data_IF_814810606903
#
_entry.id   IF_814810606903
#
_cell.length_a   1.000
_cell.length_b   1.000
_cell.length_c   1.000
_cell.angle_alpha   90.00
_cell.angle_beta   90.00
_cell.angle_gamma   90.00
#
_symmetry.space_group_name_H-M   'P 1'
#
loop_
_entity.id
_entity.type
_entity.pdbx_description
1 polymer ?
#
# COMPACT_ATOMS: atom_id res chain seq x y z
N UNK A 1 -48.83 18.89 -28.57
CA UNK A 1 -48.22 20.73 -28.37
C UNK A 1 -47.81 20.72 -26.97
N UNK A 2 -47.04 20.43 -26.51
CA UNK A 2 -46.90 20.70 -24.92
C UNK A 2 -46.74 21.99 -24.09
N UNK A 3 -47.44 22.26 -23.31
CA UNK A 3 -47.87 23.22 -22.33
C UNK A 3 -46.95 23.77 -21.78
N UNK A 4 -46.06 24.58 -22.17
CA UNK A 4 -44.72 25.41 -21.13
C UNK A 4 -45.10 25.74 -20.10
N UNK A 5 -45.42 25.77 -19.02
CA UNK A 5 -45.59 26.85 -18.29
C UNK A 5 -44.82 27.87 -17.62
N UNK A 6 -44.26 29.00 -17.12
CA UNK A 6 -43.31 29.84 -17.02
C UNK A 6 -42.44 29.98 -15.04
N UNK A 7 -43.70 28.92 -14.46
CA UNK A 7 -43.73 28.70 -13.61
C UNK A 7 -42.45 27.29 -13.07
N UNK A 8 -41.36 27.97 -11.94
CA UNK A 8 -40.43 26.66 -11.56
C UNK A 8 -41.19 26.14 -11.14
N UNK A 9 -40.33 24.67 -11.18
CA UNK A 9 -41.40 23.50 -10.28
C UNK A 9 -40.64 23.76 -8.88
N UNK A 10 -41.41 23.56 -7.70
CA UNK A 10 -40.37 23.45 -6.61
C UNK A 10 -39.48 22.30 -6.57
N UNK A 11 -38.44 22.42 -6.27
CA UNK A 11 -37.22 21.56 -5.77
C UNK A 11 -37.60 20.17 -5.06
N UNK A 12 -37.55 19.14 -5.34
CA UNK A 12 -37.79 17.86 -4.46
C UNK A 12 -36.62 17.37 -3.84
N UNK A 13 -36.59 16.82 -2.65
CA UNK A 13 -35.46 16.48 -2.11
C UNK A 13 -34.93 15.45 -2.98
N UNK A 14 -33.73 15.12 -2.80
CA UNK A 14 -33.03 14.26 -3.45
C UNK A 14 -33.70 12.16 -3.03
N UNK A 15 -33.95 11.06 -3.63
CA UNK A 15 -35.18 10.46 -3.40
C UNK A 15 -33.40 9.93 -2.56
N UNK A 16 -34.07 9.12 -1.00
CA UNK A 16 -33.46 8.29 -0.29
C UNK A 16 -32.41 7.00 -0.55
N UNK A 17 -32.85 6.29 -1.77
CA UNK A 17 -32.24 5.48 -2.46
C UNK A 17 -30.98 5.76 -3.19
N UNK A 18 -30.64 7.19 -3.49
CA UNK A 18 -29.48 7.92 -3.79
C UNK A 18 -28.27 8.34 -2.98
N UNK A 19 -29.19 8.72 -1.83
CA UNK A 19 -28.59 9.52 -0.49
C UNK A 19 -28.18 8.93 0.71
N UNK A 20 -28.40 7.73 0.80
CA UNK A 20 -28.28 6.43 2.05
C UNK A 20 -27.21 5.64 1.84
N UNK A 21 -26.97 5.41 2.89
CA UNK A 21 -26.17 3.92 2.45
C UNK A 21 -26.95 2.91 2.69
N UNK A 22 -27.78 2.80 3.07
CA UNK A 22 -28.87 1.46 2.55
C UNK A 22 -29.25 1.59 1.23
N UNK A 23 -29.80 2.63 0.86
CA UNK A 23 -30.08 2.69 -1.05
C UNK A 23 -28.68 2.31 -1.51
N UNK A 24 -27.58 2.89 -1.34
CA UNK A 24 -26.11 2.64 -1.97
C UNK A 24 -25.93 1.02 -1.91
N UNK A 25 -25.71 0.71 -0.55
CA UNK A 25 -25.77 -1.22 -0.35
C UNK A 25 -26.80 -1.79 -1.98
N UNK A 26 -28.06 -1.43 -1.47
CA UNK A 26 -29.31 -2.24 -2.55
C UNK A 26 -29.05 -2.03 -3.81
N UNK A 27 -28.09 -0.86 -4.33
CA UNK A 27 -28.01 -0.44 -5.42
C UNK A 27 -26.77 -1.19 -5.81
N UNK A 28 -25.71 -1.38 -5.21
CA UNK A 28 -24.89 -1.69 -5.67
C UNK A 28 -24.25 -3.18 -4.97
N UNK A 29 -24.52 -3.90 -4.39
CA UNK A 29 -24.60 -5.11 -3.80
C UNK A 29 -26.01 -6.63 -4.14
N UNK A 30 -26.67 -5.41 -3.64
CA UNK A 30 -28.26 -6.44 -3.82
C UNK A 30 -29.82 -5.99 -4.99
N UNK A 31 -29.28 -5.76 -6.35
CA UNK A 31 -30.05 -5.06 -7.55
C UNK A 31 -30.16 -5.85 -8.06
N UNK A 32 -30.32 -7.29 -7.76
CA UNK A 32 -30.62 -8.75 -8.28
C UNK A 32 -30.70 -9.75 -7.40
N UNK A 33 -31.81 -10.72 -7.57
CA UNK A 33 -31.21 -11.48 -6.82
C UNK A 33 -30.01 -12.64 -6.72
N UNK A 34 -29.64 -12.44 -8.41
CA UNK A 34 -28.00 -13.17 -8.62
C UNK A 34 -27.48 -12.47 -7.67
N UNK A 35 -27.02 -11.28 -8.08
CA UNK A 35 -26.65 -10.14 -7.23
C UNK A 35 -26.12 -9.91 -5.91
N UNK A 36 -27.10 -10.50 -5.20
CA UNK A 36 -27.77 -10.93 -3.77
C UNK A 36 -26.93 -12.41 -2.95
N UNK A 37 -26.96 -13.42 -3.88
CA UNK A 37 -26.61 -14.41 -3.61
C UNK A 37 -24.98 -14.46 -3.91
N UNK A 38 -24.49 -14.08 -4.84
CA UNK A 38 -22.85 -13.45 -4.99
C UNK A 38 -22.37 -12.75 -4.03
N UNK A 39 -22.92 -11.71 -3.52
CA UNK A 39 -22.59 -10.92 -2.13
C UNK A 39 -22.59 -11.48 -1.09
N UNK A 40 -23.67 -12.38 -0.84
CA UNK A 40 -23.39 -13.33 0.57
C UNK A 40 -22.30 -14.60 0.14
N UNK A 41 -22.38 -14.83 -0.76
CA UNK A 41 -21.00 -16.10 -1.01
C UNK A 41 -20.25 -15.28 -0.99
N UNK A 42 -19.67 -13.99 -1.68
CA UNK A 42 -18.36 -13.53 -1.41
C UNK A 42 -18.14 -13.19 -0.02
N UNK A 43 -19.14 -12.33 0.92
CA UNK A 43 -18.94 -12.20 2.10
C UNK A 43 -18.58 -13.11 2.78
N UNK A 44 -19.28 -14.47 2.89
CA UNK A 44 -18.87 -15.57 3.36
C UNK A 44 -17.20 -16.13 3.00
N UNK A 45 -16.68 -15.94 1.92
CA UNK A 45 -15.49 -16.29 1.55
C UNK A 45 -15.11 -15.48 2.54
N UNK A 46 -14.72 -14.30 2.17
CA UNK A 46 -13.76 -13.42 2.62
C UNK A 46 -14.12 -13.62 4.25
N UNK A 47 -15.18 -14.08 5.25
CA UNK A 47 -15.37 -14.22 6.77
C UNK A 47 -14.40 -15.54 6.65
N UNK A 48 -14.22 -16.58 5.70
CA UNK A 48 -13.28 -18.22 6.20
C UNK A 48 -11.90 -17.64 5.87
N UNK A 49 -11.46 -17.05 4.83
CA UNK A 49 -10.47 -16.49 4.64
C UNK A 49 -9.89 -15.47 5.56
N UNK A 50 -10.28 -14.50 6.18
CA UNK A 50 -10.17 -13.28 7.14
C UNK A 50 -10.16 -14.36 8.53
N UNK A 51 -10.86 -15.23 8.59
CA UNK A 51 -10.74 -15.84 9.88
C UNK A 51 -9.21 -16.85 9.86
N UNK A 52 -9.02 -17.60 8.82
CA UNK A 52 -8.10 -18.28 8.98
C UNK A 52 -7.32 -17.62 8.80
N UNK A 53 -6.37 -16.63 8.06
CA UNK A 53 -5.10 -15.81 8.19
C UNK A 53 -5.35 -14.61 9.54
N UNK A 54 -6.16 -14.51 10.25
CA UNK A 54 -6.22 -13.89 11.84
C UNK A 54 -5.93 -15.34 12.79
N UNK A 55 -6.56 -16.40 12.35
CA UNK A 55 -5.93 -17.77 13.69
C UNK A 55 -4.68 -18.12 13.42
N UNK A 56 -4.36 -18.09 11.98
CA UNK A 56 -3.05 -18.68 11.58
C UNK A 56 -1.82 -17.77 11.88
N UNK A 57 -2.04 -16.27 11.93
CA UNK A 57 -1.24 -15.25 11.62
C UNK A 57 -0.87 -14.13 13.31
N UNK A 58 -2.50 -14.29 13.63
CA UNK A 58 -2.00 -13.84 15.15
C UNK A 58 -2.45 -14.87 16.18
N UNK A 59 -3.31 -15.46 16.34
CA UNK A 59 -3.74 -16.58 17.18
C UNK A 59 -2.53 -17.32 18.08
N UNK A 60 -2.33 -18.03 16.51
CA UNK A 60 -1.77 -19.41 16.57
C UNK A 60 -0.20 -18.98 16.56
N UNK A 61 0.16 -17.78 16.08
CA UNK A 61 1.48 -17.17 15.98
C UNK A 61 2.69 -17.31 16.84
N UNK A 62 3.95 -17.53 16.50
CA UNK A 62 4.95 -17.33 17.44
C UNK A 62 6.27 -16.36 17.43
N UNK A 63 6.12 -15.55 17.52
CA UNK A 63 6.53 -13.97 17.86
C UNK A 63 8.25 -14.19 18.25
N UNK A 64 8.32 -15.40 18.97
CA UNK A 64 10.00 -15.52 19.93
C UNK A 64 9.84 -17.01 19.69
N UNK A 65 11.16 -17.47 19.01
CA UNK A 65 11.79 -18.88 18.76
C UNK A 65 13.32 -18.98 18.79
N UNK A 66 14.23 -19.62 18.84
CA UNK A 66 15.09 -19.48 18.29
C UNK A 66 15.61 -19.80 17.00
N UNK A 67 14.85 -21.25 16.55
CA UNK A 67 14.86 -21.59 15.82
C UNK A 67 13.75 -22.36 15.08
N UNK A 68 13.54 -22.65 13.58
CA UNK A 68 12.51 -22.96 12.84
C UNK A 68 12.03 -24.24 14.06
N UNK A 69 12.56 -24.99 14.48
CA UNK A 69 12.60 -26.39 14.69
C UNK A 69 11.62 -26.00 16.09
N UNK A 70 11.80 -25.11 16.74
CA UNK A 70 11.14 -24.86 18.03
C UNK A 70 10.28 -23.88 17.85
N UNK A 71 10.19 -23.12 16.55
CA UNK A 71 8.52 -22.76 16.31
C UNK A 71 7.34 -23.51 15.69
N UNK A 72 7.96 -24.92 15.61
CA UNK A 72 7.00 -26.02 15.32
C UNK A 72 6.53 -26.52 16.13
N UNK A 73 7.30 -26.52 17.24
CA UNK A 73 7.33 -27.25 18.35
C UNK A 73 5.63 -26.54 19.65
N UNK A 74 6.23 -25.36 19.17
CA UNK A 74 4.97 -23.94 20.23
C UNK A 74 3.70 -24.28 19.33
N UNK A 75 3.70 -24.33 18.13
CA UNK A 75 2.60 -23.99 17.15
C UNK A 75 3.00 -24.67 15.75
N UNK A 76 2.71 -25.53 15.53
CA UNK A 76 2.63 -26.12 13.92
C UNK A 76 1.71 -25.79 12.86
N UNK A 77 0.81 -25.07 13.25
CA UNK A 77 -0.11 -24.85 11.81
C UNK A 77 0.06 -23.66 12.08
N UNK A 78 0.35 -22.61 13.34
CA UNK A 78 0.55 -20.87 13.05
C UNK A 78 1.65 -20.78 12.54
N UNK A 79 1.66 -19.20 12.17
CA UNK A 79 2.72 -18.54 11.53
C UNK A 79 4.21 -17.95 12.51
N UNK A 80 5.18 -18.17 11.84
CA UNK A 80 6.91 -18.20 12.62
C UNK A 80 6.99 -16.74 12.36
N UNK A 81 6.60 -15.96 12.91
CA UNK A 81 7.22 -14.62 12.67
C UNK A 81 8.31 -14.18 13.20
N UNK A 82 8.89 -15.23 14.63
CA UNK A 82 10.42 -15.03 15.29
C UNK A 82 11.39 -14.88 14.09
N UNK A 83 10.91 -15.51 12.62
CA UNK A 83 11.81 -16.24 11.68
C UNK A 83 12.31 -14.64 10.74
N UNK A 84 10.67 -14.56 10.29
CA UNK A 84 10.56 -13.19 9.91
C UNK A 84 10.65 -11.92 9.99
N UNK A 85 11.08 -12.06 10.98
CA UNK A 85 11.85 -10.75 11.96
C UNK A 85 13.12 -10.46 12.07
N UNK A 86 13.63 -11.66 12.36
CA UNK A 86 15.02 -12.22 11.87
C UNK A 86 16.09 -11.76 10.91
N UNK A 87 15.24 -12.49 9.89
CA UNK A 87 15.52 -12.07 8.62
C UNK A 87 14.63 -10.85 7.48
N UNK A 88 14.87 -9.95 8.36
CA UNK A 88 13.85 -8.86 7.55
C UNK A 88 14.67 -7.77 6.68
N UNK A 89 15.70 -7.97 7.87
CA UNK A 89 16.98 -7.17 6.68
C UNK A 89 17.15 -7.56 5.31
N UNK A 90 17.74 -8.96 5.19
CA UNK A 90 17.48 -9.49 4.18
C UNK A 90 16.70 -9.79 3.37
N UNK A 91 15.15 -9.78 3.74
CA UNK A 91 14.02 -9.40 2.75
C UNK A 91 14.07 -7.85 2.22
N UNK A 92 14.48 -6.89 2.69
CA UNK A 92 14.21 -6.01 2.59
C UNK A 92 15.06 -5.61 1.65
N UNK A 93 17.04 -5.70 2.04
CA UNK A 93 17.92 -5.22 1.39
C UNK A 93 18.78 -6.35 1.08
N UNK A 94 18.26 -7.63 0.84
CA UNK A 94 19.45 -8.69 0.09
C UNK A 94 20.45 -8.88 0.42
N UNK A 95 21.12 -9.04 -0.35
CA UNK A 95 22.59 -9.15 0.10
C UNK A 95 23.40 -7.92 0.73
N UNK A 96 22.94 -6.54 0.80
CA UNK A 96 23.63 -5.82 1.03
C UNK A 96 24.52 -5.63 2.25
N UNK A 97 25.64 -5.08 2.30
CA UNK A 97 26.67 -5.03 3.51
C UNK A 97 25.54 -4.35 4.80
N UNK A 98 25.79 -5.24 6.23
CA UNK A 98 25.11 -5.03 7.42
C UNK A 98 25.54 -3.73 7.49
N UNK A 99 27.06 -3.28 7.65
CA UNK A 99 27.00 -1.79 7.72
C UNK A 99 27.06 -0.58 6.99
N UNK A 100 26.76 -1.29 5.48
CA UNK A 100 26.12 0.23 4.83
C UNK A 100 24.90 0.22 4.15
N UNK A 101 24.10 -0.72 5.01
CA UNK A 101 22.58 -0.32 4.87
C UNK A 101 22.04 1.02 5.19
N UNK A 102 22.91 1.99 5.60
CA UNK A 102 22.89 3.24 6.19
C UNK A 102 22.66 3.92 5.05
N UNK A 103 22.99 3.65 3.82
CA UNK A 103 23.31 4.25 2.42
C UNK A 103 21.96 4.55 1.75
N UNK A 104 21.28 3.23 1.29
CA UNK A 104 20.04 2.87 1.35
C UNK A 104 18.74 3.59 1.76
N UNK A 105 18.88 3.29 3.33
CA UNK A 105 17.97 4.15 4.43
C UNK A 105 18.42 5.78 3.91
N UNK A 106 19.34 6.07 4.02
CA UNK A 106 19.86 7.53 3.54
C UNK A 106 19.16 8.13 1.59
N UNK A 107 19.47 7.44 1.10
CA UNK A 107 19.02 7.25 -0.04
C UNK A 107 17.83 7.46 -0.39
N UNK A 108 16.89 6.25 0.24
CA UNK A 108 15.12 6.61 0.50
C UNK A 108 14.81 7.86 1.01
N UNK A 109 15.30 8.45 2.35
CA UNK A 109 15.16 9.29 2.88
C UNK A 109 14.97 10.54 2.26
N UNK A 110 16.53 10.69 1.39
CA UNK A 110 16.31 12.07 0.81
C UNK A 110 15.59 11.94 -0.54
N UNK A 111 14.88 10.82 -1.18
CA UNK A 111 13.70 10.86 -2.51
C UNK A 111 12.53 11.22 -1.64
N UNK A 112 12.14 10.77 -0.41
CA UNK A 112 10.69 11.26 0.52
C UNK A 112 11.23 12.80 0.82
N UNK A 113 12.02 12.81 1.23
CA UNK A 113 12.67 14.88 1.33
C UNK A 113 12.36 15.36 -0.03
N UNK A 114 12.94 15.13 -0.60
CA UNK A 114 13.26 15.78 -2.22
C UNK A 114 11.47 15.78 -2.73
N UNK A 115 10.15 14.72 -2.87
CA UNK A 115 9.45 14.66 -3.41
C UNK A 115 7.95 15.14 -2.16
N UNK A 116 8.89 15.23 -1.11
CA UNK A 116 7.79 16.17 -0.02
C UNK A 116 7.08 17.33 -0.56
N UNK A 117 7.32 18.27 -1.18
CA UNK A 117 6.92 19.53 -1.53
C UNK A 117 6.31 19.27 -2.46
N UNK A 118 5.94 17.97 -3.47
CA UNK A 118 4.69 17.70 -4.31
C UNK A 118 3.50 17.54 -3.85
N UNK A 119 3.41 17.19 -2.73
CA UNK A 119 2.38 16.86 -2.28
C UNK A 119 1.70 18.34 -1.43
N UNK A 120 2.77 19.19 -1.23
CA UNK A 120 2.17 20.69 -0.33
C UNK A 120 2.14 21.57 -1.05
N UNK A 121 0.27 21.87 -1.05
CA UNK A 121 -0.45 22.54 -1.70
C UNK A 121 0.21 24.32 -1.71
N UNK A 122 0.97 24.34 -0.74
CA UNK A 122 1.78 25.98 -1.17
C UNK A 122 3.07 26.35 -2.01
N UNK A 123 3.73 24.98 -2.40
CA UNK A 123 4.95 24.70 -2.94
C UNK A 123 4.61 25.31 -4.34
N UNK A 124 5.22 26.20 -5.05
CA UNK A 124 5.28 26.69 -6.70
C UNK A 124 6.29 25.58 -7.08
N UNK A 125 6.45 25.83 -8.45
CA UNK A 125 7.19 25.35 -9.26
C UNK A 125 7.86 23.25 -9.00
N UNK A 126 6.30 22.60 -8.27
CA UNK A 126 5.87 21.84 -8.54
C UNK A 126 6.43 20.76 -9.86
N UNK A 127 6.70 21.38 -11.38
CA UNK A 127 7.53 20.78 -12.50
C UNK A 127 8.90 20.78 -12.11
N UNK A 128 8.95 21.63 -11.77
CA UNK A 128 10.87 21.55 -11.82
C UNK A 128 11.25 21.03 -10.67
N UNK A 129 10.67 21.01 -9.81
CA UNK A 129 11.10 19.96 -8.65
C UNK A 129 11.21 18.13 -8.80
N UNK A 130 9.30 18.29 -9.50
CA UNK A 130 9.57 16.54 -9.89
C UNK A 130 10.62 16.38 -11.30
N UNK A 131 11.05 17.25 -12.31
CA UNK A 131 12.10 17.07 -13.32
C UNK A 131 12.89 17.20 -12.19
N UNK A 132 14.03 17.96 -11.53
CA UNK A 132 15.14 17.47 -10.54
C UNK A 132 14.88 16.75 -10.04
N UNK A 133 14.25 15.68 -9.38
CA UNK A 133 14.22 14.36 -8.88
C UNK A 133 14.28 13.33 -10.27
N UNK A 134 13.61 13.41 -10.87
CA UNK A 134 13.99 11.94 -12.02
C UNK A 134 14.79 12.59 -13.05
N UNK A 135 15.12 13.84 -12.72
CA UNK A 135 17.13 13.61 -13.35
C UNK A 135 18.58 13.52 -12.73
N UNK A 136 17.99 14.40 -11.38
CA UNK A 136 19.63 13.92 -10.65
C UNK A 136 19.36 12.65 -9.85
N UNK A 137 18.22 12.63 -9.31
CA UNK A 137 18.13 11.55 -7.83
C UNK A 137 19.14 9.86 -8.55
N UNK A 138 18.71 10.09 -9.51
CA UNK A 138 18.95 8.31 -9.96
C UNK A 138 20.77 8.48 -9.97
N UNK A 139 21.39 9.63 -10.58
CA UNK A 139 22.90 9.46 -10.14
C UNK A 139 23.05 9.93 -8.43
N UNK A 140 22.40 10.59 -7.62
CA UNK A 140 22.51 10.49 -6.28
C UNK A 140 22.17 9.37 -5.53
N UNK A 141 21.28 8.69 -6.11
CA UNK A 141 21.06 7.08 -5.71
C UNK A 141 22.18 5.67 -6.18
N UNK A 142 22.12 6.00 -7.19
CA UNK A 142 22.99 5.63 -8.21
C UNK A 142 24.66 5.28 -7.33
N UNK A 143 25.38 6.50 -7.03
CA UNK A 143 26.17 6.82 -6.15
C UNK A 143 26.06 6.09 -4.55
N UNK A 144 25.18 6.43 -3.70
CA UNK A 144 25.08 6.01 -2.40
C UNK A 144 25.05 4.51 -2.68
N UNK A 145 23.99 3.57 -3.47
CA UNK A 145 23.34 2.13 -3.64
C UNK A 145 24.72 1.68 -3.78
N UNK A 146 25.43 1.85 -4.65
CA UNK A 146 27.05 1.49 -5.33
C UNK A 146 27.74 1.43 -4.38
N UNK A 147 27.95 1.89 -3.02
CA UNK A 147 28.96 1.71 -2.28
C UNK A 147 29.72 2.98 -2.00
N UNK A 148 29.52 4.34 -3.10
CA UNK A 148 30.26 5.49 -2.82
C UNK A 148 31.42 5.50 -3.80
N UNK A 149 31.20 3.85 -4.59
CA UNK A 149 32.32 3.86 -5.82
C UNK A 149 31.66 4.39 -7.41
N UNK A 150 32.38 5.27 -8.00
CA UNK A 150 31.94 5.90 -9.31
C UNK A 150 31.84 4.33 -10.29
N UNK A 151 31.15 4.12 -10.26
CA UNK A 151 30.58 2.22 -11.56
C UNK A 151 30.80 2.90 -12.80
N UNK A 152 31.46 2.06 -13.68
CA UNK A 152 31.43 2.54 -14.89
C UNK A 152 30.60 3.81 -15.41
N UNK A 153 29.29 3.44 -15.44
CA UNK A 153 28.12 4.41 -15.93
C UNK A 153 28.19 5.78 -15.34
N UNK A 154 28.43 6.27 -14.00
CA UNK A 154 28.80 7.28 -13.28
C UNK A 154 30.02 8.16 -13.76
N UNK A 155 31.06 7.21 -14.70
CA UNK A 155 32.37 7.52 -14.87
C UNK A 155 32.43 8.02 -16.53
N UNK A 156 31.36 7.53 -17.10
CA UNK A 156 30.72 8.15 -18.68
C UNK A 156 29.93 9.51 -18.55
N UNK A 157 29.25 9.28 -17.68
CA UNK A 157 28.16 9.91 -18.00
C UNK A 157 28.11 11.67 -16.99
N UNK A 158 29.98 11.37 -16.23
CA UNK A 158 30.52 12.52 -15.69
C UNK A 158 31.46 13.23 -16.05
#
# INVERSE_FOLDING_TARGET
MAIVNGEKTAARSAPLTETSFIGWLHKNLFSSWINAILTVVSIYIIYVAVKGIWVWGVEEAVWVAENRRECFKISKDGACWAGVIQWLENIFYGRYPRPELWRVNLGGLLLVVWMAPLWLPRVKNKIFIGLSTVFLYPFLAGYLFAGGDKGIFMQVVV
#
